data_IF_153831710272
#
_entry.id   IF_153831710272
#
_cell.length_a   1.000
_cell.length_b   1.000
_cell.length_c   1.000
_cell.angle_alpha   90.00
_cell.angle_beta   90.00
_cell.angle_gamma   90.00
#
_symmetry.space_group_name_H-M   'P 1'
#
loop_
_entity.id
_entity.type
_entity.pdbx_description
1 polymer ?
#
# COMPACT_ATOMS: atom_id res chain seq x y z
N UNK A 1 -5.67 37.12 7.31
CA UNK A 1 -4.07 36.85 7.81
C UNK A 1 -4.25 35.36 8.57
N UNK A 2 -4.42 34.59 7.87
CA UNK A 2 -5.34 32.98 8.84
C UNK A 2 -4.17 32.29 9.34
N UNK A 3 -4.22 32.25 10.96
CA UNK A 3 -2.92 31.50 11.73
C UNK A 3 -2.80 30.18 11.04
N UNK A 4 -2.18 29.30 10.46
CA UNK A 4 -2.07 28.46 10.11
C UNK A 4 -1.76 27.87 11.92
N UNK A 5 -2.48 27.51 12.57
CA UNK A 5 -1.83 26.82 13.89
C UNK A 5 -1.11 25.47 13.32
N UNK A 6 0.59 25.92 13.96
CA UNK A 6 1.15 24.19 14.19
C UNK A 6 1.04 24.08 15.14
N UNK A 7 0.94 22.85 15.25
CA UNK A 7 0.53 22.14 16.60
C UNK A 7 2.52 21.49 16.84
N UNK A 8 2.87 21.60 18.04
CA UNK A 8 4.39 21.41 18.96
C UNK A 8 4.96 20.56 18.12
N UNK A 9 4.75 19.76 17.28
CA UNK A 9 5.32 18.59 16.40
C UNK A 9 5.86 18.91 15.26
N UNK A 10 4.92 20.44 14.41
CA UNK A 10 5.49 21.25 13.53
C UNK A 10 4.64 20.68 11.85
N UNK A 11 3.60 19.47 12.51
CA UNK A 11 2.48 19.11 11.36
C UNK A 11 1.69 20.13 10.90
N UNK A 12 1.67 20.69 9.88
CA UNK A 12 0.45 21.50 9.39
C UNK A 12 -0.82 20.45 9.43
N UNK A 13 -1.34 21.03 10.21
CA UNK A 13 -3.00 20.16 10.32
C UNK A 13 -3.23 20.22 8.90
N UNK A 14 -4.03 18.81 8.66
CA UNK A 14 -4.08 18.14 7.48
C UNK A 14 -5.55 18.59 6.71
N UNK A 15 -5.70 19.93 6.77
CA UNK A 15 -6.58 20.90 5.44
C UNK A 15 -6.06 21.05 4.56
N UNK A 16 -6.79 20.94 3.50
CA UNK A 16 -6.49 20.56 1.86
C UNK A 16 -6.45 22.66 1.18
N UNK A 17 -5.40 22.39 0.64
CA UNK A 17 -5.44 24.08 0.06
C UNK A 17 -6.45 23.93 -1.26
N UNK A 18 -6.62 25.27 -1.51
CA UNK A 18 -7.42 25.95 -2.22
C UNK A 18 -7.34 25.50 -3.69
N UNK A 19 -6.29 25.44 -3.89
CA UNK A 19 -5.08 24.96 -5.19
C UNK A 19 -5.44 23.67 -5.24
N UNK A 20 -5.21 23.06 -4.27
CA UNK A 20 -5.42 21.31 -4.73
C UNK A 20 -6.72 20.87 -4.68
N UNK A 21 -7.30 21.97 -3.77
CA UNK A 21 -9.25 21.16 -3.97
C UNK A 21 -9.56 21.61 -5.51
N UNK A 22 -9.19 22.80 -6.43
CA UNK A 22 -9.36 23.22 -7.67
C UNK A 22 -9.06 22.23 -8.67
N UNK A 23 -7.55 21.91 -8.45
CA UNK A 23 -6.96 21.08 -9.54
C UNK A 23 -7.76 19.30 -8.95
N UNK A 24 -8.56 18.71 -7.90
CA UNK A 24 -9.01 18.00 -8.40
C UNK A 24 -10.93 18.07 -8.64
N UNK A 25 -10.87 19.14 -8.36
CA UNK A 25 -12.72 19.49 -9.01
C UNK A 25 -12.66 19.67 -10.87
N UNK A 26 -11.45 20.17 -11.37
CA UNK A 26 -11.47 20.13 -12.46
C UNK A 26 -11.11 18.77 -13.07
N UNK A 27 -10.60 17.57 -12.69
CA UNK A 27 -10.54 16.73 -13.04
C UNK A 27 -12.14 15.58 -12.98
N UNK A 28 -12.54 16.01 -12.00
CA UNK A 28 -13.96 15.45 -11.55
C UNK A 28 -15.17 16.03 -12.29
N UNK A 29 -15.12 16.95 -12.72
CA UNK A 29 -15.92 17.88 -13.68
C UNK A 29 -15.67 17.31 -15.29
N UNK A 30 -14.85 17.44 -15.55
CA UNK A 30 -13.76 16.32 -16.81
C UNK A 30 -14.75 15.20 -16.80
N UNK A 31 -15.08 14.25 -16.08
CA UNK A 31 -15.46 13.02 -16.21
C UNK A 31 -16.35 12.60 -15.47
N UNK A 32 -17.16 13.83 -15.12
CA UNK A 32 -18.89 13.38 -14.52
C UNK A 32 -19.80 13.03 -16.13
N UNK A 33 -19.41 14.09 -17.00
CA UNK A 33 -19.78 13.72 -18.40
C UNK A 33 -19.96 12.40 -18.89
N UNK A 34 -18.81 11.99 -18.48
CA UNK A 34 -18.05 10.94 -19.65
C UNK A 34 -18.93 9.68 -18.71
N UNK A 35 -19.71 9.36 -17.92
CA UNK A 35 -20.27 8.55 -16.92
C UNK A 35 -20.60 7.28 -17.51
N UNK A 36 -21.26 7.04 -18.57
CA UNK A 36 -21.55 5.87 -19.37
C UNK A 36 -21.29 5.18 -20.17
N UNK A 37 -19.58 5.96 -20.69
CA UNK A 37 -18.81 4.67 -21.94
C UNK A 37 -17.52 4.40 -22.21
N UNK A 38 -17.06 4.13 -20.29
CA UNK A 38 -16.14 3.78 -19.86
C UNK A 38 -16.03 2.08 -19.28
N UNK A 39 -16.92 1.50 -20.16
CA UNK A 39 -16.72 0.34 -20.18
C UNK A 39 -14.98 -0.04 -20.40
N UNK A 40 -14.07 -0.15 -19.65
CA UNK A 40 -12.78 -0.23 -19.45
C UNK A 40 -12.51 -1.52 -18.89
N UNK A 41 -11.03 -2.39 -19.30
CA UNK A 41 -10.87 -3.67 -18.44
C UNK A 41 -10.91 -3.71 -16.82
N UNK A 42 -10.81 -2.23 -15.91
CA UNK A 42 -11.13 -2.31 -14.73
C UNK A 42 -12.22 -2.58 -14.16
N UNK A 43 -13.14 -2.22 -15.45
CA UNK A 43 -14.88 -1.85 -14.61
C UNK A 43 -15.02 -3.21 -13.55
N UNK A 44 -14.47 -4.28 -13.65
CA UNK A 44 -14.92 -5.63 -12.73
C UNK A 44 -13.99 -5.03 -11.48
N UNK A 45 -13.58 -3.90 -10.54
CA UNK A 45 -12.50 -3.49 -9.86
C UNK A 45 -13.00 -2.73 -8.84
N UNK A 46 -12.80 -2.82 -7.71
CA UNK A 46 -12.71 -1.27 -7.19
C UNK A 46 -11.52 -1.89 -6.12
N UNK A 47 -11.04 -0.26 -6.22
CA UNK A 47 -9.77 0.38 -5.07
C UNK A 47 -10.43 0.57 -4.44
N UNK A 48 -9.77 0.03 -2.71
CA UNK A 48 -10.32 0.68 -1.55
C UNK A 48 -8.96 1.69 -0.86
N UNK A 49 -9.13 2.84 -0.88
CA UNK A 49 -8.18 3.86 -0.09
C UNK A 49 -8.95 3.90 1.02
N UNK A 50 -8.24 3.16 2.36
CA UNK A 50 -8.12 3.70 3.84
C UNK A 50 -7.32 5.17 3.65
N UNK A 51 -7.76 6.16 4.24
CA UNK A 51 -6.99 7.65 4.83
C UNK A 51 -7.10 7.94 6.05
N UNK A 52 -5.99 8.75 6.96
CA UNK A 52 -6.18 9.36 7.72
C UNK A 52 -5.04 10.47 7.63
N UNK A 53 -5.85 12.05 8.09
CA UNK A 53 -4.94 12.94 8.53
C UNK A 53 -4.15 13.35 6.91
N UNK A 54 -4.34 13.07 5.65
CA UNK A 54 -4.06 12.83 4.95
C UNK A 54 -4.93 13.15 3.41
N UNK A 55 -5.53 14.75 3.52
CA UNK A 55 -6.67 14.85 2.82
C UNK A 55 -5.94 15.48 1.87
N UNK A 56 -4.91 16.25 1.81
CA UNK A 56 -4.35 16.49 0.24
C UNK A 56 -4.02 14.78 -0.55
N UNK A 57 -3.45 14.36 -0.18
CA UNK A 57 -2.77 13.03 -0.90
C UNK A 57 -4.36 11.96 -1.00
N UNK A 58 -5.36 12.10 -0.62
CA UNK A 58 -6.69 11.64 -1.25
C UNK A 58 -7.36 12.52 -2.27
N UNK A 59 -6.89 13.71 -2.29
CA UNK A 59 -7.47 14.62 -3.17
C UNK A 59 -6.35 13.97 -4.86
N UNK A 60 -5.40 13.82 -4.31
CA UNK A 60 -4.65 13.41 -5.66
C UNK A 60 -5.22 12.00 -5.65
N UNK A 61 -5.66 11.17 -5.21
CA UNK A 61 -6.50 9.54 -5.15
C UNK A 61 -7.41 10.06 -5.97
N UNK A 62 -8.30 11.03 -5.55
CA UNK A 62 -9.48 11.21 -6.37
C UNK A 62 -9.05 11.25 -7.85
N UNK A 63 -8.89 12.61 -7.90
CA UNK A 63 -8.12 13.01 -9.42
C UNK A 63 -7.55 11.70 -10.39
N UNK A 64 -6.24 10.90 -9.90
CA UNK A 64 -6.05 10.13 -10.40
C UNK A 64 -6.99 9.03 -10.78
N UNK A 65 -8.33 8.55 -10.01
CA UNK A 65 -9.23 7.35 -10.24
C UNK A 65 -10.39 8.08 -11.06
N UNK A 66 -10.78 9.63 -11.06
CA UNK A 66 -11.82 9.88 -11.61
C UNK A 66 -11.77 9.82 -12.94
N UNK A 67 -10.68 8.98 -14.03
CA UNK A 67 -10.90 8.95 -15.39
C UNK A 67 -10.90 7.63 -15.14
N UNK A 68 -10.67 6.49 -14.45
CA UNK A 68 -10.61 5.16 -14.68
C UNK A 68 -12.10 4.40 -14.94
N UNK A 69 -12.02 3.49 -15.41
CA UNK A 69 -13.38 2.55 -14.97
C UNK A 69 -13.40 1.97 -13.69
N UNK A 70 -12.73 1.60 -13.12
CA UNK A 70 -12.79 0.77 -11.77
C UNK A 70 -13.16 2.07 -10.68
N UNK A 71 -14.29 1.40 -10.10
CA UNK A 71 -14.68 1.95 -8.84
C UNK A 71 -13.62 2.24 -7.87
N UNK A 72 -14.11 3.37 -6.84
CA UNK A 72 -13.13 4.03 -6.01
C UNK A 72 -13.79 4.21 -4.76
N UNK A 73 -13.44 3.58 -3.83
CA UNK A 73 -14.07 3.43 -2.55
C UNK A 73 -13.07 3.87 -1.29
N UNK A 74 -13.32 5.06 -0.85
CA UNK A 74 -12.32 5.72 -0.12
C UNK A 74 -13.14 5.93 1.48
N UNK A 75 -12.27 5.65 2.57
CA UNK A 75 -12.77 5.55 3.91
C UNK A 75 -11.74 6.21 4.53
N UNK A 76 -12.20 7.61 5.32
CA UNK A 76 -11.52 8.77 5.94
C UNK A 76 -11.63 8.60 7.29
N UNK A 77 -10.41 8.45 7.87
CA UNK A 77 -10.83 8.70 9.40
C UNK A 77 -10.19 9.86 9.98
N UNK A 78 -9.89 10.90 9.07
CA UNK A 78 -9.72 12.41 9.72
C UNK A 78 -9.98 12.74 10.09
N UNK A 79 -9.75 14.12 11.33
CA UNK A 79 -11.07 14.34 12.10
C UNK A 79 -11.53 15.20 11.34
N UNK A 80 -11.75 15.75 10.08
CA UNK A 80 -12.76 16.46 9.58
C UNK A 80 -12.94 15.72 8.33
N UNK A 81 -13.77 15.78 8.02
CA UNK A 81 -14.45 15.53 6.47
C UNK A 81 -13.74 16.29 5.33
N UNK A 82 -13.77 15.70 4.27
CA UNK A 82 -13.23 16.64 2.70
C UNK A 82 -14.34 17.82 2.39
N UNK A 83 -13.37 18.84 2.52
CA UNK A 83 -14.59 20.15 2.19
C UNK A 83 -15.70 19.76 1.56
N UNK A 84 -16.54 20.66 1.53
CA UNK A 84 -18.22 20.74 0.84
C UNK A 84 -18.15 20.27 -0.63
N UNK A 85 -17.38 21.05 -1.01
CA UNK A 85 -17.56 21.33 -2.61
C UNK A 85 -16.86 20.30 -3.09
N UNK A 86 -15.86 19.59 -2.43
CA UNK A 86 -15.24 18.58 -2.79
C UNK A 86 -16.22 17.48 -2.38
N UNK A 87 -17.25 17.11 -1.39
CA UNK A 87 -17.89 16.12 -1.34
C UNK A 87 -18.83 15.75 -2.32
N UNK A 88 -19.44 17.17 -2.38
CA UNK A 88 -20.69 16.85 -3.36
C UNK A 88 -20.06 16.76 -4.37
N UNK A 89 -18.93 16.98 -5.34
CA UNK A 89 -18.49 16.68 -6.56
C UNK A 89 -18.14 15.28 -6.52
N UNK A 90 -17.58 14.66 -5.57
CA UNK A 90 -17.66 12.95 -5.63
C UNK A 90 -18.93 12.25 -5.79
N UNK A 91 -20.18 12.95 -4.68
CA UNK A 91 -20.96 12.45 -4.99
C UNK A 91 -21.57 12.32 -5.79
N UNK A 92 -21.36 13.48 -6.94
CA UNK A 92 -22.01 13.80 -8.11
C UNK A 92 -21.21 12.27 -8.96
N UNK A 93 -20.11 11.86 -8.73
CA UNK A 93 -19.18 11.12 -9.54
C UNK A 93 -20.04 9.65 -9.15
N UNK A 94 -20.03 8.82 -10.29
CA UNK A 94 -21.14 7.49 -10.50
C UNK A 94 -20.13 6.28 -9.85
N UNK A 95 -18.93 6.44 -9.69
CA UNK A 95 -17.72 5.27 -9.60
C UNK A 95 -16.69 5.62 -8.27
N UNK A 96 -17.07 7.10 -7.62
CA UNK A 96 -16.05 7.82 -6.67
C UNK A 96 -17.09 6.80 -5.26
N UNK A 97 -16.83 6.71 -4.44
CA UNK A 97 -18.06 6.78 -2.70
C UNK A 97 -16.87 6.93 -1.85
N UNK A 98 -17.39 8.13 -1.01
CA UNK A 98 -16.45 8.60 0.43
C UNK A 98 -17.35 8.49 1.52
N UNK A 99 -16.61 7.69 2.18
CA UNK A 99 -16.94 7.77 3.76
C UNK A 99 -16.38 8.15 4.63
N UNK A 100 -16.37 9.49 5.37
CA UNK A 100 -15.53 9.82 6.88
C UNK A 100 -16.38 9.10 8.02
N UNK A 101 -15.74 8.39 8.40
CA UNK A 101 -15.72 7.80 9.47
C UNK A 101 -14.83 7.34 10.90
N UNK A 102 -15.25 8.07 11.85
CA UNK A 102 -13.96 8.24 13.30
C UNK A 102 -13.74 6.79 13.75
N UNK A 103 -14.27 6.10 13.14
CA UNK A 103 -14.00 4.73 13.92
C UNK A 103 -12.60 4.38 13.88
N UNK A 104 -12.53 3.15 13.99
CA UNK A 104 -11.06 2.50 13.84
C UNK A 104 -10.46 2.13 12.52
N UNK A 105 -9.56 1.69 12.31
CA UNK A 105 -9.09 1.21 10.68
C UNK A 105 -9.91 0.20 10.62
N UNK A 106 -9.81 -0.65 11.34
CA UNK A 106 -10.15 -2.25 11.16
C UNK A 106 -11.89 -2.10 10.86
N UNK A 107 -12.87 -1.02 11.78
CA UNK A 107 -13.74 -1.12 11.50
C UNK A 107 -14.22 0.33 10.52
N UNK A 108 -13.31 1.16 9.54
CA UNK A 108 -13.40 1.66 8.57
C UNK A 108 -13.16 0.39 6.98
N UNK A 109 -12.28 -0.11 7.31
CA UNK A 109 -12.25 -1.62 6.52
C UNK A 109 -13.52 -2.56 6.26
N UNK A 110 -13.85 -2.82 7.47
CA UNK A 110 -15.37 -3.74 6.79
C UNK A 110 -16.35 -2.69 6.55
N UNK A 111 -16.15 -1.49 6.99
CA UNK A 111 -17.34 -0.52 6.20
C UNK A 111 -16.75 -0.35 4.62
N UNK A 112 -15.85 -0.62 4.42
CA UNK A 112 -15.53 -0.09 2.65
C UNK A 112 -15.46 -1.92 2.37
N UNK A 113 -15.75 -2.68 2.91
CA UNK A 113 -15.92 -4.24 2.22
C UNK A 113 -17.62 -4.37 1.49
N UNK A 114 -18.44 -3.58 2.88
CA UNK A 114 -19.60 -3.46 2.25
C UNK A 114 -20.05 -2.69 1.67
N UNK A 115 -19.50 -1.83 1.18
CA UNK A 115 -19.86 -0.95 0.03
C UNK A 115 -18.75 -1.41 -1.60
N UNK A 116 -18.17 -2.28 -1.80
CA UNK A 116 -17.58 -3.03 -2.76
C UNK A 116 -18.62 -3.83 -3.30
N UNK A 117 -19.47 -3.47 -4.99
CA UNK A 117 -20.02 -3.68 -5.24
C UNK A 117 -19.37 -4.97 -6.61
N UNK A 118 -17.80 -4.67 -6.82
CA UNK A 118 -17.27 -5.32 -8.18
C UNK A 118 -16.93 -6.65 -7.80
N UNK A 119 -16.82 -7.83 -8.77
CA UNK A 119 -16.41 -8.80 -8.47
C UNK A 119 -14.95 -8.95 -8.06
N UNK A 120 -13.85 -8.24 -7.86
CA UNK A 120 -12.44 -7.68 -7.63
C UNK A 120 -12.26 -6.29 -6.68
N UNK A 121 -11.37 -6.66 -5.78
CA UNK A 121 -11.20 -5.62 -5.02
C UNK A 121 -9.90 -5.65 -4.81
N UNK A 122 -8.93 -4.30 -4.28
CA UNK A 122 -7.79 -4.16 -4.35
C UNK A 122 -7.40 -2.97 -3.22
N UNK A 123 -6.68 -3.19 -1.86
CA UNK A 123 -6.23 -1.68 -1.33
C UNK A 123 -5.44 -1.29 -1.81
N UNK A 124 -5.36 0.74 -1.48
CA UNK A 124 -4.13 1.34 -2.42
C UNK A 124 -4.58 2.26 -0.83
N UNK A 125 -2.60 2.59 -0.69
CA UNK A 125 -1.89 3.65 0.52
C UNK A 125 -2.59 5.32 -0.62
N UNK A 126 -3.07 5.77 0.41
CA UNK A 126 -3.47 7.52 -0.18
C UNK A 126 -2.31 8.25 -0.93
N UNK A 127 -1.15 7.56 -0.42
CA UNK A 127 0.26 7.95 -0.99
C UNK A 127 0.64 7.29 -2.41
N UNK A 128 -0.04 6.31 -2.76
CA UNK A 128 0.67 5.56 -3.92
C UNK A 128 -0.11 5.36 -5.10
N UNK A 129 0.17 4.73 -5.76
CA UNK A 129 -0.47 4.41 -7.15
C UNK A 129 -0.50 2.97 -7.64
N UNK A 130 -1.23 2.30 -7.59
CA UNK A 130 -1.98 1.29 -8.99
C UNK A 130 -1.85 1.59 -10.24
N UNK A 131 -1.02 0.57 -10.88
CA UNK A 131 -0.78 0.97 -12.24
C UNK A 131 -2.20 0.09 -12.85
N UNK A 132 -2.87 1.11 -14.04
CA UNK A 132 -3.95 -0.12 -14.40
C UNK A 132 -3.56 -1.41 -15.22
N UNK A 133 -2.85 -1.31 -16.28
CA UNK A 133 -2.43 -2.14 -16.88
C UNK A 133 -1.66 -3.64 -15.69
N UNK A 134 -0.84 -2.92 -14.86
CA UNK A 134 -0.51 -4.43 -13.83
C UNK A 134 -1.63 -4.70 -12.79
N UNK A 135 -2.86 -4.09 -13.11
CA UNK A 135 -4.15 -4.32 -12.10
C UNK A 135 -5.25 -5.47 -12.91
N UNK A 136 -5.03 -4.84 -14.68
CA UNK A 136 -5.65 -5.27 -15.35
C UNK A 136 -5.27 -7.15 -16.15
N UNK A 137 -3.48 -7.63 -16.02
CA UNK A 137 -2.77 -8.57 -15.92
C UNK A 137 -3.39 -9.07 -14.86
N UNK A 138 -3.58 -8.66 -13.38
CA UNK A 138 -3.97 -9.51 -11.85
C UNK A 138 -5.42 -10.27 -11.96
N UNK A 139 -6.57 -9.46 -12.93
CA UNK A 139 -7.30 -9.48 -13.15
C UNK A 139 -7.55 -10.72 -14.02
N UNK A 140 -7.02 -10.45 -15.54
CA UNK A 140 -6.93 -11.68 -16.46
C UNK A 140 -6.88 -13.34 -15.63
N UNK A 141 -5.36 -13.22 -15.01
CA UNK A 141 -5.32 -14.50 -14.09
C UNK A 141 -6.16 -15.14 -13.21
N UNK A 142 -6.77 -13.77 -12.59
CA UNK A 142 -8.48 -14.75 -11.99
C UNK A 142 -9.06 -15.00 -12.61
N UNK A 143 -9.11 -14.52 -13.63
CA UNK A 143 -10.88 -15.09 -14.75
C UNK A 143 -9.94 -16.45 -15.45
N UNK A 144 -8.52 -16.30 -15.52
CA UNK A 144 -8.32 -17.77 -16.22
C UNK A 144 -8.31 -19.12 -15.48
N UNK A 145 -8.11 -18.71 -13.66
CA UNK A 145 -7.78 -19.42 -13.09
C UNK A 145 -8.79 -19.54 -11.81
N UNK A 146 -10.13 -19.91 -11.37
CA UNK A 146 -11.10 -19.66 -10.87
C UNK A 146 -10.78 -20.11 -9.02
N UNK A 147 -9.78 -21.14 -9.11
CA UNK A 147 -9.13 -21.60 -7.55
C UNK A 147 -8.24 -20.42 -7.01
N UNK A 148 -7.78 -19.29 -7.36
CA UNK A 148 -6.98 -18.30 -7.33
C UNK A 148 -8.45 -17.22 -6.57
N UNK A 149 -7.28 -17.27 -5.39
CA UNK A 149 -8.24 -15.79 -4.42
C UNK A 149 -8.09 -14.53 -4.58
N UNK A 150 -6.38 -14.42 -4.86
CA UNK A 150 -5.67 -13.17 -5.32
C UNK A 150 -4.63 -13.43 -6.26
N UNK A 151 -3.61 -12.20 -6.98
CA UNK A 151 -2.97 -12.44 -7.63
C UNK A 151 -2.60 -10.78 -7.60
N UNK A 152 -1.36 -10.76 -7.73
CA UNK A 152 -0.22 -9.63 -7.62
C UNK A 152 0.69 -9.46 -8.76
N UNK A 153 1.01 -7.94 -9.50
CA UNK A 153 2.06 -7.70 -9.71
C UNK A 153 3.23 -7.37 -9.08
N UNK A 154 4.35 -7.30 -9.92
CA UNK A 154 5.74 -6.68 -9.35
C UNK A 154 5.40 -4.85 -9.13
N UNK A 155 6.55 -4.86 -8.01
CA UNK A 155 6.55 -3.21 -7.67
C UNK A 155 7.66 -2.83 -7.88
N UNK A 156 7.34 -0.84 -7.68
CA UNK A 156 8.31 -0.37 -7.80
C UNK A 156 8.15 0.80 -6.57
N UNK A 157 9.16 1.29 -6.20
CA UNK A 157 9.12 2.52 -5.16
C UNK A 157 9.47 3.48 -5.75
N UNK A 158 9.20 4.68 -5.65
CA UNK A 158 9.04 5.93 -6.33
C UNK A 158 10.12 6.81 -5.23
N UNK A 159 10.45 7.93 -5.51
CA UNK A 159 10.66 9.05 -4.37
C UNK A 159 10.94 10.07 -5.37
N UNK A 160 10.22 11.39 -5.17
CA UNK A 160 9.90 12.73 -5.77
C UNK A 160 12.01 13.56 -6.01
N UNK A 161 12.09 13.49 -6.86
CA UNK A 161 13.82 14.42 -6.63
C UNK A 161 13.74 15.78 -7.48
N UNK A 162 14.69 16.61 -6.67
CA UNK A 162 14.99 17.99 -7.68
C UNK A 162 13.85 18.91 -7.62
N UNK A 163 13.35 19.21 -6.60
CA UNK A 163 12.22 19.96 -5.81
C UNK A 163 10.84 19.12 -6.37
N UNK A 164 10.81 18.15 -6.70
CA UNK A 164 9.73 16.87 -7.17
C UNK A 164 9.49 17.34 -8.90
N UNK A 165 10.22 17.86 -9.48
CA UNK A 165 10.59 17.69 -11.26
C UNK A 165 10.59 16.29 -11.74
N UNK A 166 10.95 15.35 -10.61
CA UNK A 166 10.91 14.01 -11.70
C UNK A 166 10.88 12.80 -9.92
N UNK A 167 10.52 12.27 -10.19
CA UNK A 167 10.26 10.77 -9.64
C UNK A 167 12.15 9.57 -10.01
N UNK A 168 12.72 9.46 -9.15
CA UNK A 168 13.56 8.34 -9.02
C UNK A 168 12.62 6.69 -8.09
N UNK A 169 13.37 5.78 -9.20
CA UNK A 169 12.47 4.25 -9.48
C UNK A 169 13.13 3.74 -8.46
N UNK A 170 12.65 2.54 -7.95
CA UNK A 170 13.82 1.49 -7.56
C UNK A 170 12.97 0.01 -7.17
N UNK A 171 13.33 -0.73 -7.68
CA UNK A 171 12.86 -1.96 -7.19
C UNK A 171 12.14 -2.09 -5.44
N UNK A 172 11.18 -2.76 -5.41
CA UNK A 172 10.40 -2.84 -4.45
C UNK A 172 9.94 -4.36 -4.34
N UNK A 173 10.65 -5.11 -3.03
CA UNK A 173 9.81 -6.57 -2.74
C UNK A 173 10.38 -7.55 -3.72
N UNK A 174 11.31 -7.58 -4.09
CA UNK A 174 12.23 -8.59 -5.39
C UNK A 174 11.26 -9.52 -5.20
N UNK A 175 11.33 -10.25 -3.86
CA UNK A 175 10.90 -11.81 -3.69
C UNK A 175 9.46 -11.92 -4.82
N UNK A 176 8.71 -11.04 -4.60
CA UNK A 176 7.34 -11.39 -5.67
C UNK A 176 7.36 -11.52 -7.16
N UNK A 177 8.73 -11.90 -7.60
CA UNK A 177 9.18 -12.40 -8.67
C UNK A 177 8.93 -13.57 -8.99
N UNK A 178 8.10 -14.45 -9.31
CA UNK A 178 8.24 -15.60 -9.20
C UNK A 178 6.92 -16.52 -8.41
N UNK A 179 6.77 -15.55 -7.39
CA UNK A 179 6.31 -16.34 -5.85
C UNK A 179 4.91 -16.26 -6.32
N UNK A 180 4.64 -17.97 -5.99
CA UNK A 180 3.32 -18.43 -6.20
C UNK A 180 3.03 -19.49 -5.11
N UNK A 181 2.01 -19.46 -4.38
CA UNK A 181 1.80 -20.25 -3.20
C UNK A 181 0.21 -20.85 -3.49
N UNK A 182 0.71 -22.07 -3.93
CA UNK A 182 -0.56 -23.18 -4.51
C UNK A 182 -0.42 -24.78 -4.07
N UNK A 183 -0.14 -24.30 -2.55
CA UNK A 183 -0.47 -25.77 -2.53
C UNK A 183 -2.36 -25.75 -1.72
N UNK A 184 -3.04 -27.07 -2.04
CA UNK A 184 -3.86 -27.44 -1.84
C UNK A 184 -4.43 -27.46 -0.43
N UNK A 185 -3.66 -28.19 0.31
CA UNK A 185 -3.78 -28.02 2.44
C UNK A 185 -3.72 -26.42 2.49
N UNK A 186 -4.70 -25.98 3.24
CA UNK A 186 -4.72 -24.65 4.05
C UNK A 186 -3.19 -24.57 4.81
N UNK A 187 -3.29 -25.58 6.02
CA UNK A 187 -1.98 -24.90 6.69
C UNK A 187 -0.43 -25.29 6.09
N UNK A 188 -0.46 -26.25 5.16
CA UNK A 188 0.65 -26.31 4.02
C UNK A 188 0.89 -24.80 3.27
N UNK A 189 0.03 -24.47 2.60
CA UNK A 189 -0.19 -23.20 2.34
C UNK A 189 0.07 -22.13 3.29
N UNK A 190 -0.42 -22.51 4.52
CA UNK A 190 0.09 -20.95 4.95
C UNK A 190 1.16 -20.81 5.65
N UNK A 191 2.04 -22.12 5.97
CA UNK A 191 3.29 -22.36 6.13
C UNK A 191 4.27 -21.99 5.09
N UNK A 192 3.69 -22.63 3.92
CA UNK A 192 4.93 -22.14 2.76
C UNK A 192 4.93 -20.75 2.51
N UNK A 193 3.88 -19.64 2.80
CA UNK A 193 3.35 -18.15 2.53
C UNK A 193 4.68 -17.74 3.28
N UNK A 194 4.25 -18.21 4.91
CA UNK A 194 5.00 -17.24 5.98
C UNK A 194 6.61 -17.80 6.39
N UNK A 195 6.87 -19.02 5.57
CA UNK A 195 8.39 -18.66 5.04
C UNK A 195 8.86 -18.07 4.66
N UNK A 196 8.42 -17.50 3.48
CA UNK A 196 9.10 -16.34 2.68
C UNK A 196 8.10 -15.51 2.46
N UNK A 197 7.37 -14.35 3.40
CA UNK A 197 6.52 -13.64 2.97
C UNK A 197 6.55 -12.24 3.02
N UNK A 198 6.63 -12.21 1.82
CA UNK A 198 6.28 -10.61 1.65
C UNK A 198 5.16 -9.72 2.13
N UNK A 199 5.53 -8.69 2.60
CA UNK A 199 4.88 -8.00 3.29
C UNK A 199 3.73 -6.87 2.15
N UNK A 200 3.02 -7.36 1.55
CA UNK A 200 2.52 -7.12 -0.25
C UNK A 200 1.27 -7.77 -0.25
N UNK A 201 0.80 -8.76 0.20
CA UNK A 201 -0.52 -8.93 -0.17
C UNK A 201 -1.28 -8.54 -0.08
N UNK A 202 -0.83 -7.66 1.09
CA UNK A 202 -2.22 -6.54 1.37
C UNK A 202 -2.94 -6.09 -0.09
N UNK A 203 -2.08 -5.47 -0.98
CA UNK A 203 -2.27 -4.96 -1.48
C UNK A 203 -2.37 -5.81 -3.65
N UNK A 204 -2.37 -7.12 -3.13
CA UNK A 204 -3.17 -8.23 -3.94
C UNK A 204 -4.33 -7.79 -4.74
N UNK A 205 -4.80 -8.18 -5.58
CA UNK A 205 -6.27 -7.86 -6.55
C UNK A 205 -6.79 -9.35 -5.67
N UNK A 206 -7.57 -9.31 -4.91
CA UNK A 206 -8.69 -10.08 -4.55
C UNK A 206 -10.28 -10.18 -4.91
N UNK A 207 -10.64 -11.74 -5.15
CA UNK A 207 -12.26 -11.80 -5.33
C UNK A 207 -12.58 -11.07 -3.86
N UNK A 208 -13.73 -10.44 -4.36
CA UNK A 208 -14.37 -9.77 -3.58
C UNK A 208 -14.79 -10.62 -2.22
N UNK A 209 -15.85 -11.62 -1.90
CA UNK A 209 -15.57 -12.42 -0.97
C UNK A 209 -14.75 -12.50 -0.06
N UNK A 210 -13.82 -13.05 -0.98
CA UNK A 210 -11.78 -13.03 0.17
C UNK A 210 -11.65 -11.71 0.61
N UNK A 211 -11.42 -10.43 -0.44
CA UNK A 211 -11.12 -9.27 0.54
C UNK A 211 -12.03 -9.03 1.72
N UNK A 212 -13.53 -9.09 1.37
CA UNK A 212 -14.35 -8.61 2.71
C UNK A 212 -14.39 -9.53 3.90
N UNK A 213 -13.79 -11.23 3.89
CA UNK A 213 -13.20 -11.63 4.78
C UNK A 213 -12.20 -11.44 5.41
N UNK A 214 -11.39 -10.97 4.55
CA UNK A 214 -9.75 -11.18 5.22
C UNK A 214 -9.72 -9.74 6.07
N UNK A 215 -10.16 -8.40 5.63
CA UNK A 215 -10.31 -7.11 6.18
C UNK A 215 -11.33 -7.20 7.26
N UNK A 216 -12.27 -8.03 7.25
CA UNK A 216 -13.48 -8.18 8.16
C UNK A 216 -13.15 -8.79 9.41
N UNK A 217 -12.04 -9.93 8.90
CA UNK A 217 -11.64 -10.53 10.01
C UNK A 217 -10.63 -9.63 11.41
N UNK A 218 -10.09 -8.64 10.67
CA UNK A 218 -9.15 -8.48 11.47
C UNK A 218 -9.69 -7.42 12.58
N UNK A 219 -8.57 -7.94 13.35
CA UNK A 219 -8.84 -7.56 14.81
C UNK A 219 -8.16 -6.13 14.85
N UNK A 220 -8.21 -5.06 16.49
CA UNK A 220 -7.30 -3.90 16.79
C UNK A 220 -6.46 -4.71 17.50
N UNK A 221 -4.44 -4.01 17.26
CA UNK A 221 -3.48 -4.84 18.08
C UNK A 221 -2.69 -3.64 18.23
N UNK A 222 -1.83 -3.39 19.13
CA UNK A 222 -0.85 -3.26 19.47
C UNK A 222 -0.04 -2.43 18.35
N UNK A 223 0.42 -3.38 17.87
CA UNK A 223 1.03 -3.44 16.48
C UNK A 223 0.05 -3.78 14.97
N UNK A 224 0.55 -2.89 14.25
CA UNK A 224 -0.01 -2.45 13.01
C UNK A 224 0.73 -3.53 12.31
N UNK A 225 1.45 -4.70 12.19
CA UNK A 225 2.36 -5.36 11.29
C UNK A 225 1.20 -6.40 11.77
N UNK A 226 0.85 -7.02 13.10
CA UNK A 226 -0.30 -8.04 13.04
C UNK A 226 -1.74 -7.89 12.59
N UNK A 227 -1.96 -6.81 12.45
CA UNK A 227 -3.48 -6.36 11.89
C UNK A 227 -2.84 -7.16 10.08
N UNK A 228 -1.98 -6.58 9.81
CA UNK A 228 -1.68 -6.98 8.22
C UNK A 228 -0.98 -8.31 8.27
N UNK A 229 -0.37 -9.15 9.19
CA UNK A 229 -0.35 -10.39 8.95
C UNK A 229 -1.55 -11.09 9.47
N UNK A 230 -2.67 -10.61 10.00
CA UNK A 230 -4.14 -11.32 10.13
C UNK A 230 -4.90 -11.25 8.86
N UNK A 231 -4.38 -10.27 8.04
CA UNK A 231 -5.06 -10.54 6.37
C UNK A 231 -4.09 -11.29 6.15
N UNK A 232 -3.52 -11.00 5.84
CA UNK A 232 -2.15 -11.89 4.82
C UNK A 232 -3.49 -13.35 5.11
N UNK A 233 -2.89 -13.49 6.34
CA UNK A 233 -3.02 -15.28 6.69
C UNK A 233 -4.37 -15.67 6.63
N UNK A 234 -5.10 -14.75 6.65
CA UNK A 234 -6.71 -15.17 6.09
C UNK A 234 -6.43 -15.51 5.02
N UNK A 235 -6.18 -14.69 3.74
CA UNK A 235 -6.21 -14.62 2.72
C UNK A 235 -5.58 -15.62 1.90
N UNK A 236 -4.35 -16.44 2.45
CA UNK A 236 -3.40 -18.30 2.44
C UNK A 236 -4.68 -18.89 2.59
N UNK A 237 -5.00 -19.02 4.01
CA UNK A 237 -5.56 -19.96 4.90
C UNK A 237 -6.98 -20.33 3.42
N UNK A 238 -7.49 -18.93 3.32
CA UNK A 238 -8.67 -18.83 2.05
C UNK A 238 -8.40 -19.50 0.73
N UNK A 239 -7.32 -19.29 0.10
CA UNK A 239 -6.80 -19.89 -1.36
C UNK A 239 -5.69 -19.65 -1.93
N UNK A 240 -5.22 -20.11 -2.81
CA UNK A 240 -3.66 -20.13 -3.57
C UNK A 240 -4.00 -18.63 -4.01
N UNK A 241 -2.29 -17.87 -4.15
CA UNK A 241 -2.15 -16.42 -4.61
C UNK A 241 -0.91 -16.84 -5.68
N UNK A 242 -0.53 -15.87 -6.69
CA UNK A 242 0.34 -16.19 -7.01
C UNK A 242 0.48 -14.57 -7.82
N UNK A 243 2.00 -14.45 -8.25
CA UNK A 243 2.33 -13.03 -8.89
C UNK A 243 2.67 -13.22 -10.79
N UNK A 244 2.33 -12.11 -10.82
CA UNK A 244 2.34 -11.49 -12.52
C UNK A 244 4.18 -10.93 -12.84
N UNK A 245 4.45 -10.95 -14.05
CA UNK A 245 5.90 -10.42 -14.03
C UNK A 245 5.41 -9.22 -14.77
N UNK A 246 4.28 -8.38 -14.27
CA UNK A 246 3.90 -6.84 -14.98
C UNK A 246 3.96 -5.85 -13.73
N UNK A 247 3.97 -4.87 -13.63
CA UNK A 247 4.09 -3.53 -12.66
C UNK A 247 2.97 -3.22 -12.73
N UNK A 248 2.69 -3.54 -11.05
CA UNK A 248 1.24 -3.37 -11.00
C UNK A 248 1.32 -2.05 -9.92
N UNK A 249 2.17 -1.99 -9.36
CA UNK A 249 2.12 -0.69 -7.46
C UNK A 249 3.05 -0.02 -7.57
N UNK A 250 3.00 1.13 -7.40
CA UNK A 250 4.03 2.01 -7.43
C UNK A 250 4.14 2.96 -5.69
N UNK A 251 4.95 2.29 -4.97
CA UNK A 251 5.16 2.42 -3.35
C UNK A 251 5.74 3.77 -3.19
N UNK A 252 4.61 4.52 -2.28
CA UNK A 252 5.93 5.79 -2.10
C UNK A 252 6.19 5.66 -1.18
N UNK A 253 7.82 6.34 -1.31
CA UNK A 253 8.83 6.78 -0.55
C UNK A 253 8.60 8.51 -0.22
N UNK A 254 7.33 9.15 -0.26
CA UNK A 254 7.75 10.85 -0.17
C UNK A 254 7.01 11.06 1.71
N UNK A 255 6.35 10.14 1.94
CA UNK A 255 6.13 10.12 3.41
C UNK A 255 7.04 8.95 4.32
N UNK A 256 7.19 9.17 5.54
CA UNK A 256 7.80 8.20 6.46
C UNK A 256 6.70 7.51 6.67
N UNK A 257 6.95 5.98 6.82
CA UNK A 257 6.08 4.52 6.98
C UNK A 257 4.95 5.32 8.10
N UNK A 258 4.00 5.55 8.26
CA UNK A 258 3.08 5.45 9.18
C UNK A 258 2.55 4.45 9.92
N UNK A 259 3.06 3.72 10.70
CA UNK A 259 2.30 2.39 11.10
C UNK A 259 0.65 2.40 11.25
N UNK A 260 0.23 1.58 10.79
CA UNK A 260 -0.89 1.59 10.25
C UNK A 260 -1.68 1.40 11.67
N UNK A 261 -2.34 1.98 11.88
CA UNK A 261 -3.51 1.83 13.46
C UNK A 261 -3.10 2.80 14.46
N UNK A 262 -2.28 3.63 14.30
CA UNK A 262 -1.43 3.78 15.91
C UNK A 262 -1.29 5.94 15.77
N UNK A 263 -2.03 6.33 16.63
CA UNK A 263 -1.62 7.74 16.71
C UNK A 263 -0.59 7.77 17.48
N UNK A 264 -0.02 6.77 18.14
CA UNK A 264 1.52 7.18 19.46
C UNK A 264 2.66 6.47 18.34
N UNK A 265 3.59 6.19 19.28
CA UNK A 265 4.88 5.78 19.00
C UNK A 265 4.81 4.44 19.22
N UNK A 266 3.56 3.56 19.80
CA UNK A 266 3.91 2.57 20.29
C UNK A 266 2.99 1.60 18.21
N UNK A 267 3.17 2.12 17.56
CA UNK A 267 2.54 1.63 16.17
C UNK A 267 3.96 0.81 15.67
N UNK A 268 4.76 1.02 15.91
CA UNK A 268 6.41 0.26 15.54
C UNK A 268 6.73 -1.00 16.24
N UNK A 269 5.99 -1.49 16.80
CA UNK A 269 6.19 -2.62 17.69
C UNK A 269 6.31 -4.05 16.22
N UNK A 270 7.47 -4.46 16.40
CA UNK A 270 7.07 -5.50 15.42
C UNK A 270 6.25 -7.32 15.43
N UNK A 271 5.88 -7.41 14.47
CA UNK A 271 5.65 -9.19 14.92
C UNK A 271 6.13 -9.87 15.99
N UNK A 272 6.81 -10.40 15.89
CA UNK A 272 7.92 -11.27 16.77
C UNK A 272 7.66 -10.59 18.11
N UNK A 273 7.80 -9.39 18.04
CA UNK A 273 8.30 -8.79 19.42
C UNK A 273 6.83 -8.74 20.19
N UNK A 274 5.41 -8.72 19.64
CA UNK A 274 4.34 -8.79 19.82
C UNK A 274 4.17 -10.10 19.83
N UNK A 275 4.43 -11.21 19.17
CA UNK A 275 3.83 -12.16 19.67
C UNK A 275 4.41 -13.13 20.79
N UNK A 276 5.66 -12.55 21.12
CA UNK A 276 6.42 -13.46 22.23
C UNK A 276 6.37 -12.42 23.14
N UNK A 277 5.85 -11.47 23.24
CA UNK A 277 5.72 -10.40 24.08
C UNK A 277 4.70 -10.71 25.51
N UNK A 278 4.81 -11.16 26.71
CA UNK A 278 3.50 -11.27 27.46
C UNK A 278 2.39 -10.22 27.63
N UNK A 279 2.45 -9.01 27.73
CA UNK A 279 1.62 -8.22 27.69
C UNK A 279 0.92 -7.91 26.44
N UNK A 280 0.59 -8.52 25.65
CA UNK A 280 0.29 -9.19 24.60
C UNK A 280 -0.80 -10.61 24.04
N UNK A 281 -0.53 -11.17 25.24
CA UNK A 281 -1.39 -12.59 25.32
C UNK A 281 -2.53 -12.46 24.72
N UNK A 282 -3.52 -11.44 25.45
CA UNK A 282 -4.83 -11.33 24.88
C UNK A 282 -5.11 -10.99 23.65
N UNK A 283 -4.29 -9.79 23.16
CA UNK A 283 -4.32 -9.96 21.64
C UNK A 283 -4.43 -11.04 20.86
N UNK A 284 -2.70 -11.84 21.28
CA UNK A 284 -2.78 -13.04 20.39
C UNK A 284 -3.94 -13.96 20.40
N UNK A 285 -4.29 -14.23 21.73
CA UNK A 285 -5.51 -15.44 21.83
C UNK A 285 -6.54 -14.96 20.71
N UNK A 286 -7.25 -13.41 20.66
CA UNK A 286 -7.89 -12.72 20.21
C UNK A 286 -7.74 -12.96 18.46
N UNK A 287 -6.60 -12.57 18.41
CA UNK A 287 -5.40 -12.96 16.73
C UNK A 287 -5.99 -14.30 16.20
N UNK A 288 -5.60 -15.71 17.35
CA UNK A 288 -5.84 -16.84 16.88
C UNK A 288 -7.12 -17.34 16.96
N UNK A 289 -7.68 -17.05 17.89
CA UNK A 289 -9.37 -16.78 17.33
C UNK A 289 -10.38 -16.28 16.36
N UNK A 290 -10.15 -15.50 16.19
CA UNK A 290 -11.08 -14.55 15.30
C UNK A 290 -10.14 -15.66 13.41
N UNK A 291 -9.21 -15.71 13.01
CA UNK A 291 -8.71 -16.20 12.05
C UNK A 291 -9.52 -17.76 12.12
N UNK A 292 -9.00 -18.72 13.42
CA UNK A 292 -9.61 -20.21 13.22
C UNK A 292 -11.01 -19.72 13.21
N UNK A 293 -11.99 -19.17 13.61
CA UNK A 293 -13.33 -18.86 13.42
C UNK A 293 -13.49 -18.42 11.87
N UNK A 294 -12.73 -17.59 11.35
CA UNK A 294 -13.09 -17.40 10.14
C UNK A 294 -12.73 -18.79 9.12
N UNK A 295 -11.98 -19.03 9.68
CA UNK A 295 -11.38 -20.36 8.66
C UNK A 295 -12.33 -21.67 8.83
N UNK A 296 -12.20 -21.48 9.85
CA UNK A 296 -13.27 -23.36 10.47
C UNK A 296 -14.77 -22.89 9.72
N UNK A 297 -15.24 -21.88 9.54
CA UNK A 297 -16.70 -21.32 9.04
C UNK A 297 -16.85 -21.67 7.39
N UNK A 298 -15.41 -21.33 6.62
CA UNK A 298 -15.20 -21.08 5.62
C UNK A 298 -15.53 -22.87 5.26
N UNK A 299 -14.51 -23.57 5.56
CA UNK A 299 -13.85 -24.66 5.08
C UNK A 299 -14.66 -25.96 5.97
N UNK A 300 -15.46 -25.77 6.84
CA UNK A 300 -16.29 -26.61 7.99
C UNK A 300 -15.76 -27.42 8.32
N UNK A 301 -14.28 -27.18 9.01
CA UNK A 301 -13.33 -27.76 9.51
C UNK A 301 -13.06 -27.52 11.29
N UNK A 302 -12.28 -28.03 12.22
CA UNK A 302 -12.04 -27.89 13.61
C UNK A 302 -11.91 -26.93 13.56
N UNK A 303 -12.49 -26.09 14.87
CA UNK A 303 -11.67 -24.47 15.05
C UNK A 303 -10.61 -24.81 15.67
N UNK A 304 -10.06 -25.95 16.86
CA UNK A 304 -8.83 -26.26 17.49
C UNK A 304 -7.90 -26.63 16.25
N UNK A 305 -8.48 -26.91 14.96
CA UNK A 305 -7.31 -27.70 14.25
C UNK A 305 -6.74 -26.34 13.27
N UNK A 306 -7.71 -25.61 13.29
CA UNK A 306 -7.43 -23.93 12.27
C UNK A 306 -6.86 -23.12 13.32
N UNK A 307 -7.05 -23.18 14.72
CA UNK A 307 -5.92 -22.41 15.39
C UNK A 307 -4.43 -23.10 15.63
N UNK A 308 -4.43 -24.42 15.61
CA UNK A 308 -3.16 -24.65 15.29
C UNK A 308 -2.52 -24.47 13.97
N UNK A 309 -2.84 -24.36 12.99
CA UNK A 309 -2.65 -23.86 11.67
C UNK A 309 -2.26 -22.26 11.92
N UNK A 310 -2.68 -21.46 12.64
CA UNK A 310 -2.26 -19.91 12.58
C UNK A 310 -1.65 -19.95 13.24
N UNK A 311 -1.16 -20.73 14.81
CA UNK A 311 -0.25 -20.76 15.88
C UNK A 311 1.12 -20.62 14.98
N UNK A 312 0.83 -22.04 13.69
CA UNK A 312 2.55 -22.77 13.09
C UNK A 312 2.59 -21.82 12.10
N UNK A 313 1.82 -21.09 11.27
CA UNK A 313 2.21 -20.03 10.60
C UNK A 313 3.21 -18.66 11.02
N UNK A 314 1.98 -18.56 12.10
CA UNK A 314 2.75 -17.09 13.45
C UNK A 314 4.13 -17.29 13.63
N UNK A 315 4.40 -18.41 14.11
CA UNK A 315 5.63 -19.16 14.78
C UNK A 315 6.38 -19.03 13.12
N UNK A 316 6.38 -20.02 12.66
CA UNK A 316 7.12 -19.51 11.08
C UNK A 316 7.56 -18.55 10.74
N UNK A 317 6.45 -17.48 10.62
CA UNK A 317 6.93 -15.80 10.36
C UNK A 317 8.22 -15.54 11.56
N UNK A 318 7.64 -15.47 12.51
CA UNK A 318 8.46 -15.15 13.95
C UNK A 318 10.06 -16.06 13.56
N UNK A 319 9.96 -16.77 13.15
CA UNK A 319 11.37 -17.67 13.27
C UNK A 319 12.33 -17.06 12.26
N UNK A 320 11.66 -17.02 11.05
CA UNK A 320 12.52 -16.75 9.83
C UNK A 320 13.06 -14.69 9.85
N UNK A 321 11.70 -14.46 10.77
CA UNK A 321 12.43 -12.63 10.80
C UNK A 321 12.57 -12.64 12.04
N UNK A 322 13.51 -13.45 13.04
CA UNK A 322 14.01 -13.22 14.21
C UNK A 322 15.31 -12.56 13.98
N UNK A 323 16.31 -12.75 13.10
CA UNK A 323 17.63 -12.32 12.99
C UNK A 323 17.63 -11.26 12.16
N UNK A 324 16.47 -10.91 11.75
CA UNK A 324 16.26 -9.27 11.39
C UNK A 324 16.03 -8.44 12.31
N UNK A 325 14.63 -8.71 13.40
CA UNK A 325 14.98 -8.56 14.35
C UNK A 325 15.81 -7.77 15.56
N UNK A 326 16.50 -8.92 16.00
CA UNK A 326 17.74 -8.57 16.68
C UNK A 326 19.02 -7.93 16.01
N UNK A 327 19.44 -7.86 14.57
CA UNK A 327 20.34 -6.79 14.32
C UNK A 327 19.63 -5.89 13.95
N UNK A 328 18.43 -5.55 13.50
CA UNK A 328 18.05 -4.16 13.27
C UNK A 328 17.55 -3.14 14.59
N UNK A 329 17.61 -3.50 15.50
CA UNK A 329 17.04 -3.10 16.56
C UNK A 329 17.51 -2.20 17.08
N UNK A 330 19.14 -2.50 17.34
CA UNK A 330 20.03 -1.55 18.20
C UNK A 330 20.30 0.02 17.07
N UNK A 331 20.65 -0.44 15.78
CA UNK A 331 20.75 0.72 14.73
C UNK A 331 19.50 0.78 14.17
N UNK A 332 18.16 0.56 13.98
CA UNK A 332 16.75 1.48 13.91
C UNK A 332 16.83 2.15 15.62
N UNK A 333 17.51 2.07 16.69
CA UNK A 333 17.26 2.70 17.74
C UNK A 333 18.07 3.76 17.50
N UNK A 334 19.30 3.42 17.08
CA UNK A 334 20.11 4.64 16.96
C UNK A 334 19.40 5.57 15.34
N UNK A 335 19.21 5.01 14.47
CA UNK A 335 19.08 5.49 13.14
C UNK A 335 17.71 6.83 13.31
N UNK A 336 16.73 6.11 14.68
CA UNK A 336 15.53 6.76 14.70
C UNK A 336 15.59 8.00 15.50
N UNK A 337 16.88 8.07 16.40
CA UNK A 337 17.16 8.94 16.74
C UNK A 337 17.93 10.40 15.75
N UNK A 338 18.17 9.62 15.10
CA UNK A 338 19.19 10.73 13.85
C UNK A 338 18.39 10.87 12.26
N UNK A 339 17.48 9.75 12.35
CA UNK A 339 16.49 9.99 11.08
C UNK A 339 15.84 11.37 11.22
N UNK A 340 15.24 11.88 12.41
CA UNK A 340 14.42 13.02 12.02
C UNK A 340 15.30 14.39 11.62
N UNK A 341 16.63 14.53 12.15
CA UNK A 341 17.89 15.21 11.31
C UNK A 341 18.11 14.80 9.99
N UNK A 342 18.48 13.77 9.48
CA UNK A 342 19.03 12.85 8.81
C UNK A 342 18.11 13.28 7.45
N UNK A 343 16.87 12.88 7.78
CA UNK A 343 15.47 13.32 6.82
C UNK A 343 15.08 14.43 6.75
N UNK A 344 15.57 15.65 7.67
CA UNK A 344 15.09 17.15 6.93
C UNK A 344 16.59 17.60 6.68
N UNK A 345 17.90 16.69 6.89
CA UNK A 345 18.85 17.41 6.19
C UNK A 345 18.79 16.22 4.85
N UNK A 346 18.39 15.71 4.27
CA UNK A 346 17.75 14.93 3.16
C UNK A 346 16.95 15.52 2.31
N UNK A 347 15.96 16.09 2.97
CA UNK A 347 14.75 16.73 2.17
C UNK A 347 15.55 18.09 2.08
N UNK A 348 16.59 18.77 2.77
CA UNK A 348 17.25 20.23 2.41
C UNK A 348 17.93 19.57 1.60
N UNK A 349 18.70 18.85 1.58
CA UNK A 349 19.79 18.35 0.60
C UNK A 349 19.01 18.42 -0.86
N UNK A 350 18.16 17.25 -0.88
CA UNK A 350 17.33 17.36 -2.08
C UNK A 350 16.00 18.38 -2.89
N UNK A 351 16.14 19.27 -2.10
CA UNK A 351 15.35 20.79 -2.28
C UNK A 351 17.17 21.54 -2.93
N UNK A 352 17.88 21.24 -2.78
CA UNK A 352 19.19 22.46 -2.54
C UNK A 352 20.33 21.40 -3.58
N UNK A 353 20.31 20.28 -4.22
CA UNK A 353 21.00 19.61 -4.93
C UNK A 353 20.87 19.53 -6.57
N UNK A 354 21.48 20.18 -7.25
CA UNK A 354 21.20 19.53 -9.11
C UNK A 354 20.83 17.91 -8.80
N UNK A 355 19.71 17.46 -9.91
CA UNK A 355 19.68 16.27 -9.97
C UNK A 355 20.73 15.04 -10.42
N UNK A 356 21.09 15.60 -10.92
CA UNK A 356 22.68 14.80 -11.47
C UNK A 356 23.26 14.48 -10.00
N UNK A 357 24.07 15.09 -8.99
CA UNK A 357 24.78 14.80 -8.51
C UNK A 357 24.26 14.03 -7.74
N UNK A 358 22.39 14.07 -6.92
CA UNK A 358 21.77 13.29 -6.21
C UNK A 358 21.85 11.71 -6.76
N UNK A 359 21.77 12.02 -8.20
CA UNK A 359 21.33 10.49 -8.72
C UNK A 359 22.64 10.11 -8.98
N UNK A 360 23.85 10.86 -9.34
CA UNK A 360 25.30 9.92 -9.14
C UNK A 360 25.86 9.73 -7.85
N UNK A 361 25.29 9.73 -6.85
CA UNK A 361 25.38 9.66 -5.23
C UNK A 361 24.67 8.40 -4.94
N UNK A 362 23.61 8.63 -5.34
CA UNK A 362 22.51 7.09 -5.18
C UNK A 362 23.37 6.27 -6.08
N UNK A 363 23.55 6.04 -6.94
CA UNK A 363 24.32 5.37 -8.46
C UNK A 363 25.69 4.50 -7.34
N UNK A 364 26.17 5.88 -7.33
CA UNK A 364 27.73 5.53 -6.86
C UNK A 364 26.91 4.45 -4.96
N UNK A 365 26.22 4.65 -4.62
CA UNK A 365 25.85 3.85 -2.80
C UNK A 365 25.39 2.79 -3.38
N UNK A 366 24.66 2.81 -4.64
CA UNK A 366 23.83 1.15 -5.25
C UNK A 366 25.06 0.26 -5.54
N UNK A 367 26.37 0.37 -6.38
CA UNK A 367 27.46 -0.13 -6.72
C UNK A 367 28.47 -0.44 -5.48
N UNK A 368 28.28 -0.06 -4.51
CA UNK A 368 29.39 0.02 -3.40
C UNK A 368 28.90 -1.32 -2.60
N UNK A 369 27.17 -0.73 -2.22
CA UNK A 369 26.55 -1.93 -1.48
C UNK A 369 26.30 -3.47 -1.91
N UNK A 370 26.34 -3.37 -3.57
CA UNK A 370 26.54 -4.61 -4.28
C UNK A 370 28.04 -5.25 -4.24
N UNK A 371 29.20 -3.87 -4.19
CA UNK A 371 30.77 -4.49 -4.51
C UNK A 371 30.72 -5.17 -2.66
N UNK A 372 30.16 -4.69 -1.85
CA UNK A 372 30.17 -5.40 -0.18
C UNK A 372 28.99 -6.78 -0.49
N UNK A 373 28.29 -7.25 -1.18
CA UNK A 373 27.72 -8.14 -0.94
C UNK A 373 26.18 -7.64 -0.17
N UNK A 374 26.12 -6.37 0.21
CA UNK A 374 24.79 -6.42 0.29
C UNK A 374 23.93 -5.70 -0.51
N UNK A 375 22.30 -6.25 -0.33
CA UNK A 375 21.54 -6.09 -0.87
C UNK A 375 20.97 -4.55 -1.01
N UNK A 376 21.82 -3.79 -1.41
CA UNK A 376 21.37 -2.47 -1.55
C UNK A 376 20.61 -2.38 -2.88
N UNK A 377 19.05 -1.79 -2.35
CA UNK A 377 17.79 -1.81 -3.49
C UNK A 377 18.15 -1.78 -4.50
N UNK A 378 17.80 -2.30 -5.90
CA UNK A 378 18.43 -2.60 -7.01
C UNK A 378 17.23 -1.11 -7.22
N UNK A 379 18.11 0.60 -7.29
CA UNK A 379 18.30 1.26 -8.11
C UNK A 379 17.78 1.44 -9.51
N UNK A 380 16.65 2.02 -9.96
CA UNK A 380 16.77 1.72 -11.50
C UNK A 380 17.01 3.09 -11.81
N UNK A 381 16.59 4.17 -11.51
CA UNK A 381 16.94 5.61 -11.86
C UNK A 381 15.51 6.47 -12.18
N UNK A 382 15.33 6.90 -13.55
CA UNK A 382 14.29 7.73 -14.04
C UNK A 382 13.32 6.96 -15.10
N UNK A 383 12.33 7.27 -15.09
CA UNK A 383 11.47 6.14 -16.27
C UNK A 383 11.88 6.00 -17.59
N UNK A 384 12.84 6.83 -17.99
CA UNK A 384 13.47 6.22 -18.74
C UNK A 384 14.03 5.68 -19.72
N UNK A 385 14.98 4.96 -17.52
CA UNK A 385 15.68 3.89 -18.00
C UNK A 385 15.41 2.52 -18.07
N UNK A 386 13.98 2.56 -17.19
CA UNK A 386 13.39 1.28 -17.00
C UNK A 386 13.22 0.36 -18.34
N UNK A 387 12.91 0.49 -19.25
CA UNK A 387 13.00 -0.82 -20.53
C UNK A 387 14.15 -1.55 -20.55
N UNK A 388 15.47 -0.61 -20.56
CA UNK A 388 16.29 -1.58 -20.32
C UNK A 388 16.89 -2.43 -19.36
N UNK A 389 16.48 -1.82 -17.96
CA UNK A 389 16.42 -2.98 -16.57
C UNK A 389 15.41 -3.97 -16.49
N UNK A 390 14.00 -3.70 -16.90
CA UNK A 390 12.93 -4.57 -16.75
C UNK A 390 13.85 -5.67 -17.98
N UNK A 391 14.16 -5.76 -19.03
CA UNK A 391 14.75 -6.43 -19.76
C UNK A 391 15.92 -7.47 -19.23
N UNK A 392 16.53 -6.93 -18.30
CA UNK A 392 17.95 -7.24 -17.79
C UNK A 392 17.08 -8.23 -16.91
N UNK A 393 16.13 -8.31 -15.87
CA UNK A 393 15.53 -8.24 -15.03
C UNK A 393 14.51 -9.77 -15.36
N UNK A 394 13.83 -10.07 -16.43
CA UNK A 394 13.25 -10.76 -16.95
C UNK A 394 11.44 -10.24 -16.65
N UNK A 395 11.65 -9.07 -16.28
CA UNK A 395 10.02 -8.50 -15.99
C UNK A 395 9.51 -8.22 -17.41
N UNK A 396 7.75 -7.93 -17.17
CA UNK A 396 7.20 -7.81 -18.77
C UNK A 396 7.64 -6.35 -18.72
N UNK A 397 7.84 -5.85 -20.53
CA UNK A 397 7.64 -4.70 -20.69
C UNK A 397 6.45 -4.36 -21.28
N UNK A 398 5.45 -3.96 -20.80
CA UNK A 398 4.28 -3.23 -21.25
C UNK A 398 4.65 -1.70 -21.21
N UNK A 399 4.34 -1.18 -23.01
CA UNK A 399 4.69 0.01 -23.38
C UNK A 399 3.35 0.86 -21.93
N UNK A 400 2.36 0.57 -22.10
CA UNK A 400 1.18 1.00 -21.18
C UNK A 400 1.91 1.24 -19.98
N UNK A 401 2.36 0.19 -19.30
CA UNK A 401 2.88 0.69 -17.75
C UNK A 401 4.03 1.74 -18.16
N UNK A 402 4.57 2.07 -19.25
CA UNK A 402 5.63 2.74 -18.81
C UNK A 402 5.04 4.14 -19.11
N UNK A 403 3.78 4.64 -19.61
CA UNK A 403 3.20 5.66 -20.26
C UNK A 403 2.49 5.89 -18.70
N UNK A 404 1.80 5.06 -18.31
CA UNK A 404 1.21 5.20 -16.90
C UNK A 404 2.03 5.36 -16.02
N UNK A 405 3.39 5.24 -15.75
CA UNK A 405 4.39 5.98 -14.77
C UNK A 405 4.86 6.88 -15.21
N UNK A 406 4.56 7.35 -16.51
CA UNK A 406 5.04 8.82 -16.63
C UNK A 406 3.79 9.28 -16.04
N UNK A 407 2.60 9.39 -16.41
CA UNK A 407 1.99 9.72 -16.09
C UNK A 407 1.48 10.14 -14.55
N UNK A 408 2.00 9.14 -14.01
CA UNK A 408 1.78 9.50 -12.51
C UNK A 408 3.01 10.17 -11.65
N UNK A 409 4.46 10.63 -12.77
CA UNK A 409 5.28 11.12 -12.37
C UNK A 409 4.80 12.94 -12.55
N UNK A 410 3.78 13.04 -13.93
CA UNK A 410 3.69 14.27 -14.26
C UNK A 410 2.29 14.69 -13.05
N UNK A 411 1.46 13.44 -12.56
CA UNK A 411 0.78 14.08 -11.35
C UNK A 411 1.38 14.27 -9.98
N UNK A 412 2.75 13.82 -10.09
CA UNK A 412 3.51 14.10 -8.86
C UNK A 412 3.72 15.38 -8.53
N UNK A 413 4.75 15.68 -9.70
CA UNK A 413 4.83 16.72 -10.15
C UNK A 413 4.30 18.30 -9.89
N UNK A 414 2.71 18.04 -10.74
CA UNK A 414 1.95 18.71 -10.46
C UNK A 414 1.58 19.10 -8.80
N UNK A 415 1.24 18.36 -8.24
CA UNK A 415 0.63 17.92 -6.78
C UNK A 415 1.94 19.08 -6.03
N UNK A 416 2.97 18.61 -6.12
CA UNK A 416 3.51 19.01 -4.93
C UNK A 416 4.03 20.52 -5.65
N UNK A 417 4.29 20.91 -6.91
CA UNK A 417 3.72 22.40 -6.98
C UNK A 417 2.83 23.33 -6.66
N UNK A 418 1.96 22.98 -6.62
CA UNK A 418 0.92 23.33 -5.89
C UNK A 418 0.73 23.63 -4.55
N UNK A 419 1.44 22.46 -3.72
CA UNK A 419 1.90 22.78 -2.40
C UNK A 419 2.94 23.60 -2.16
N UNK A 420 3.99 23.71 -2.65
CA UNK A 420 4.82 24.44 -2.13
C UNK A 420 4.76 26.25 -2.53
N UNK A 421 3.66 26.27 -3.61
CA UNK A 421 3.20 28.11 -3.87
C UNK A 421 2.40 28.84 -2.95
N UNK A 422 2.11 27.87 -2.38
CA UNK A 422 1.34 28.23 -0.73
C UNK A 422 2.07 28.33 0.91
N UNK A 423 3.50 27.95 0.35
CA UNK A 423 4.40 28.23 1.83
C UNK A 423 5.39 29.75 1.91
#
# INVERSE_FOLDING_TARGET
>A
MSHLALDESGHVDGGTTTAIEDWCLDALKRHSDAGSELSGELSNLTVVVPSWQRQDYLLRQIRYWSASSASLVIVDGSRLPLPDRIRSAVEAHPRITYRHDLSSQADRLRLAGGLIESPYAVMLGDDEFHLPAGLSASIRVLDDDQKLVGCMGQVLSFSPVGQYRRIVLARAYPSLHGYSIRHSDPADRLIAAMSDYTMATCYAVLRTPIWQRSWGSIGEYSSGAALELQQAMAVYLLGPILTTGHIQWLRSIENPNQPLGSEEEDGKIWFPEWWEGQRYEAERAAFVTRLAELVADELGADRDECASWVIAGAEVFVDENRSDYEFEEPVQRLLTRLIPAAAKMQRTVARCFPDVLFLGAKRWRGRVLRFLGRSGGNYYGTVEDLPGIFRAEGLVIDPAVIDEIGSAEDMIREFHALRLDET
#
